data_IF_576206825289
#
_entry.id   IF_576206825289
#
_cell.length_a   1.000
_cell.length_b   1.000
_cell.length_c   1.000
_cell.angle_alpha   90.00
_cell.angle_beta   90.00
_cell.angle_gamma   90.00
#
_symmetry.space_group_name_H-M   'P 1'
#
loop_
_entity.id
_entity.type
_entity.pdbx_description
1 polymer ?
#
# COMPACT_ATOMS: atom_id res chain seq x y z
N UNK A 1 14.87 -14.99 -3.63
CA UNK A 1 13.92 -13.77 -4.57
C UNK A 1 13.49 -12.82 -3.94
N UNK A 2 14.23 -12.03 -3.83
CA UNK A 2 13.67 -10.87 -2.92
C UNK A 2 12.41 -10.48 -3.99
N UNK A 3 11.34 -10.09 -3.52
CA UNK A 3 10.19 -9.42 -3.99
C UNK A 3 10.94 -8.42 -4.13
N UNK A 4 10.02 -7.88 -5.95
CA UNK A 4 10.30 -6.82 -6.56
C UNK A 4 10.22 -5.75 -6.31
N UNK A 5 10.92 -4.58 -5.06
CA UNK A 5 10.23 -3.45 -4.60
C UNK A 5 10.72 -2.68 -5.54
N UNK A 6 9.37 -1.79 -5.67
CA UNK A 6 9.21 -0.82 -6.90
C UNK A 6 9.52 0.98 -5.76
N UNK A 7 10.22 1.77 -5.80
CA UNK A 7 10.31 2.78 -5.36
C UNK A 7 8.68 3.67 -5.55
N UNK A 8 8.36 4.70 -4.78
CA UNK A 8 6.91 5.05 -4.54
C UNK A 8 7.01 6.55 -3.85
N UNK A 9 6.52 7.54 -4.40
CA UNK A 9 5.72 8.43 -3.41
C UNK A 9 4.61 8.25 -3.02
N UNK A 10 4.05 8.88 -2.00
CA UNK A 10 2.45 8.74 -2.05
C UNK A 10 2.12 10.24 -2.63
N UNK A 11 1.13 10.12 -3.15
CA UNK A 11 0.53 11.47 -3.88
C UNK A 11 -0.74 11.73 -3.17
N UNK A 12 -1.80 10.84 -2.41
CA UNK A 12 -2.43 11.27 -1.85
C UNK A 12 -2.91 9.43 -1.11
N UNK A 13 -3.56 10.11 0.27
CA UNK A 13 -4.09 8.60 0.98
C UNK A 13 -5.12 8.78 1.83
N UNK A 14 -6.18 7.40 1.82
CA UNK A 14 -7.30 7.78 3.13
C UNK A 14 -7.27 6.38 3.68
N UNK A 15 -8.02 7.16 4.77
CA UNK A 15 -8.49 5.54 5.35
C UNK A 15 -9.25 5.06 5.48
N UNK A 16 -10.24 3.64 5.62
CA UNK A 16 -11.44 3.34 4.90
C UNK A 16 -11.80 2.40 6.25
N UNK A 17 -12.65 3.09 7.48
CA UNK A 17 -13.11 2.71 8.72
C UNK A 17 -14.42 1.66 8.45
N UNK A 18 -13.85 0.37 7.69
CA UNK A 18 -14.85 -0.78 7.67
C UNK A 18 -13.92 -1.90 6.81
N UNK A 19 -14.18 -3.24 7.45
CA UNK A 19 -13.39 -4.07 7.12
C UNK A 19 -12.95 -4.40 5.84
N UNK A 20 -11.88 -4.81 5.32
CA UNK A 20 -11.76 -4.51 4.01
C UNK A 20 -12.28 -5.66 3.11
N UNK A 21 -12.62 -6.25 2.34
CA UNK A 21 -13.32 -6.76 1.20
C UNK A 21 -11.74 -8.24 0.93
N UNK A 22 -10.50 -8.08 1.50
CA UNK A 22 -9.59 -9.05 1.51
C UNK A 22 -9.65 -9.60 2.99
N UNK A 23 -9.74 -11.05 2.87
CA UNK A 23 -9.94 -11.94 4.32
C UNK A 23 -8.30 -11.69 4.76
N UNK A 24 -8.74 -11.27 6.07
CA UNK A 24 -7.26 -11.51 6.91
C UNK A 24 -6.47 -9.93 6.80
N UNK A 25 -7.25 -8.93 6.44
CA UNK A 25 -6.44 -8.08 5.79
C UNK A 25 -7.36 -7.14 6.23
N UNK A 26 -6.56 -5.82 7.18
CA UNK A 26 -7.59 -4.90 7.35
C UNK A 26 -9.42 -5.33 7.89
N UNK A 27 -9.27 -5.89 9.29
CA UNK A 27 -9.80 -6.25 9.66
C UNK A 27 -11.39 -4.99 10.85
N UNK A 28 -10.12 -4.42 10.88
CA UNK A 28 -10.63 -3.35 12.09
C UNK A 28 -10.78 -2.18 10.81
N UNK A 29 -10.07 -1.73 9.77
CA UNK A 29 -10.15 -0.34 8.70
C UNK A 29 -8.70 -0.78 8.25
N UNK A 30 -8.63 -0.39 6.95
CA UNK A 30 -7.37 -0.33 6.14
C UNK A 30 -7.02 1.16 5.45
N UNK A 31 -5.92 0.99 5.20
CA UNK A 31 -5.47 2.32 4.40
C UNK A 31 -5.12 2.20 3.21
N UNK A 32 -5.52 2.75 2.42
CA UNK A 32 -5.64 2.81 0.81
C UNK A 32 -4.47 4.39 0.39
N UNK A 33 -3.20 4.26 -0.51
CA UNK A 33 -2.80 5.31 -1.45
C UNK A 33 -2.99 5.26 -2.72
N UNK A 34 -3.42 6.90 -3.63
CA UNK A 34 -2.50 7.02 -4.63
C UNK A 34 -1.10 7.18 -4.44
N UNK A 35 0.14 6.30 -5.44
CA UNK A 35 0.97 6.80 -5.48
C UNK A 35 1.76 6.77 -7.01
N UNK A 36 2.63 7.61 -6.62
CA UNK A 36 3.55 8.08 -7.83
C UNK A 36 4.67 6.91 -8.06
N UNK A 37 4.96 6.26 -8.91
CA UNK A 37 5.79 5.21 -9.55
C UNK A 37 6.42 5.80 -10.69
N UNK A 38 7.51 5.05 -11.10
CA UNK A 38 8.08 5.27 -12.58
C UNK A 38 7.23 5.06 -13.85
N UNK A 39 6.40 4.22 -13.76
CA UNK A 39 5.31 3.54 -15.07
C UNK A 39 4.05 4.43 -15.00
N UNK A 40 4.16 5.45 -13.49
CA UNK A 40 2.86 6.19 -13.30
C UNK A 40 2.24 6.27 -12.14
N UNK A 41 0.78 6.35 -12.28
CA UNK A 41 0.14 6.77 -10.83
C UNK A 41 -0.78 5.47 -10.44
N UNK A 42 -0.36 4.56 -9.02
CA UNK A 42 -0.85 3.39 -9.24
C UNK A 42 -2.20 3.64 -7.85
N UNK A 43 -3.29 3.10 -7.87
CA UNK A 43 -4.36 3.23 -6.09
C UNK A 43 -3.33 1.55 -5.50
N UNK A 44 -2.99 1.65 -4.71
CA UNK A 44 -2.53 0.69 -3.69
C UNK A 44 -3.18 0.41 -2.31
N UNK A 45 -2.89 -1.00 -1.45
CA UNK A 45 -3.02 -0.82 -0.35
C UNK A 45 -1.79 -0.36 0.45
N UNK A 46 -2.13 0.33 1.93
CA UNK A 46 -0.87 0.49 2.23
C UNK A 46 -0.30 -0.30 3.74
N UNK A 47 0.76 -1.20 4.13
CA UNK A 47 1.37 -1.08 4.70
C UNK A 47 0.77 -0.81 6.35
N UNK A 48 0.22 -1.11 6.78
CA UNK A 48 -0.13 -0.20 8.13
C UNK A 48 -0.77 1.28 8.00
N UNK A 49 -0.58 2.65 8.95
CA UNK A 49 -1.29 3.51 9.31
C UNK A 49 -1.72 4.52 7.99
N UNK A 50 -2.11 5.44 7.87
CA UNK A 50 -2.73 5.93 6.99
C UNK A 50 -0.70 7.25 6.54
N UNK A 51 -0.15 7.19 5.44
CA UNK A 51 0.59 7.93 5.01
C UNK A 51 0.03 9.37 4.69
N UNK A 52 1.00 10.32 4.98
CA UNK A 52 0.75 11.52 4.47
C UNK A 52 1.31 11.81 3.05
N UNK A 53 0.66 12.60 2.29
CA UNK A 53 1.15 12.97 1.23
C UNK A 53 2.80 13.25 0.86
N UNK A 54 3.52 13.07 0.07
CA UNK A 54 5.06 13.19 0.18
C UNK A 54 5.89 12.38 1.02
N UNK A 55 5.16 11.49 1.03
CA UNK A 55 5.93 9.85 2.33
C UNK A 55 6.81 9.21 1.37
N UNK A 56 7.88 8.85 0.75
CA UNK A 56 8.62 7.97 0.13
C UNK A 56 8.64 6.56 1.06
N UNK A 57 8.72 5.43 -0.02
CA UNK A 57 8.57 4.11 0.54
C UNK A 57 8.76 3.27 -0.99
N UNK A 58 8.37 1.85 -1.00
CA UNK A 58 8.40 1.21 -2.32
C UNK A 58 6.58 0.35 -1.84
N UNK A 59 6.52 0.04 -3.79
CA UNK A 59 5.95 -1.14 -3.50
C UNK A 59 6.00 -2.24 -3.23
N UNK A 60 5.48 -3.26 -2.23
CA UNK A 60 6.33 -5.09 -2.59
C UNK A 60 4.62 -5.74 -2.56
N UNK A 61 5.31 -6.74 -3.46
CA UNK A 61 3.93 -7.67 -3.60
C UNK A 61 3.69 -8.60 -2.84
N UNK A 62 2.87 -8.80 -1.86
CA UNK A 62 2.62 -9.41 -0.96
C UNK A 62 1.40 -10.57 -1.91
N UNK A 63 1.24 -11.73 -0.83
CA UNK A 63 0.25 -12.89 -1.19
C UNK A 63 -0.69 -12.43 0.13
N UNK A 64 -1.99 -12.37 -0.21
CA UNK A 64 -2.95 -11.85 0.87
C UNK A 64 -3.73 -13.12 0.33
N UNK A 65 -4.54 -14.28 1.23
CA UNK A 65 -4.84 -15.55 0.74
C UNK A 65 -4.44 -15.51 -0.56
N UNK A 66 -5.21 -15.62 -1.17
CA UNK A 66 -5.00 -16.29 -2.82
C UNK A 66 -4.97 -15.05 -4.11
N UNK A 67 -5.12 -13.94 -3.48
CA UNK A 67 -4.31 -13.03 -4.37
C UNK A 67 -3.25 -12.14 -4.27
N UNK A 68 -2.99 -12.51 -4.85
CA UNK A 68 -1.38 -11.16 -4.99
C UNK A 68 -1.50 -9.73 -5.17
N UNK A 69 -1.13 -9.01 -4.41
CA UNK A 69 -1.19 -7.54 -4.71
C UNK A 69 -0.04 -7.06 -4.20
N UNK A 70 0.05 -5.39 -4.46
CA UNK A 70 1.03 -4.63 -4.31
C UNK A 70 0.47 -3.81 -3.09
N UNK A 71 1.30 -3.64 -2.06
CA UNK A 71 1.28 -2.99 -0.60
C UNK A 71 2.55 -1.84 -0.78
N UNK A 72 2.23 -0.73 -0.55
CA UNK A 72 2.55 0.44 0.34
C UNK A 72 3.30 0.47 1.07
N UNK A 73 4.99 0.23 1.36
CA UNK A 73 5.62 0.24 2.65
C UNK A 73 6.28 1.40 2.49
N UNK A 74 5.94 2.27 4.04
CA UNK A 74 6.91 3.40 3.90
C UNK A 74 8.27 2.88 4.17
N UNK A 75 9.18 3.87 3.71
CA UNK A 75 10.84 3.60 4.30
C UNK A 75 10.77 4.02 5.54
N UNK A 76 11.66 3.14 6.53
CA UNK A 76 11.87 3.64 7.86
C UNK A 76 12.67 4.89 7.70
N UNK A 77 11.88 5.98 9.01
CA UNK A 77 12.95 6.82 9.24
C UNK A 77 13.55 6.58 9.89
#
# INVERSE_FOLDING_TARGET
>A
MQPDSHPATVWAATFVPSKSPISGYGMDGYSVAWVDTSDGRLQVLVSGPRPTPGTVGRLVERELNETKTFLFEADPT
#
